data_IF_639175139145
#
_entry.id   IF_639175139145
#
_cell.length_a   1.000
_cell.length_b   1.000
_cell.length_c   1.000
_cell.angle_alpha   90.00
_cell.angle_beta   90.00
_cell.angle_gamma   90.00
#
_symmetry.space_group_name_H-M   'P 1'
#
loop_
_entity.id
_entity.type
_entity.pdbx_description
1 polymer ?
#
# COMPACT_ATOMS: atom_id res chain seq x y z
N UNK A 1 43.25 28.53 26.50
CA UNK A 1 42.40 29.64 27.39
C UNK A 1 41.40 30.02 25.79
N UNK A 2 40.54 30.03 25.71
CA UNK A 2 39.78 31.00 25.10
C UNK A 2 38.05 30.24 25.02
N UNK A 3 37.46 31.04 26.14
CA UNK A 3 36.20 30.88 26.66
C UNK A 3 34.67 30.61 25.37
N UNK A 4 33.76 30.13 25.61
CA UNK A 4 32.85 30.33 25.05
C UNK A 4 31.61 30.63 25.55
N UNK A 5 30.90 31.65 25.05
CA UNK A 5 30.10 32.32 25.94
C UNK A 5 28.48 31.96 24.70
N UNK A 6 28.01 30.96 25.79
CA UNK A 6 26.69 31.05 24.98
C UNK A 6 25.67 32.18 25.16
N UNK A 7 24.58 32.68 24.10
CA UNK A 7 23.37 33.26 24.26
C UNK A 7 22.29 32.47 23.40
N UNK A 8 21.57 32.78 24.29
CA UNK A 8 19.97 32.41 24.18
C UNK A 8 18.76 33.38 23.40
N UNK A 9 18.35 33.36 22.48
CA UNK A 9 17.44 33.65 21.47
C UNK A 9 16.31 33.62 21.69
N UNK A 10 15.30 33.81 22.72
CA UNK A 10 13.83 33.95 22.72
C UNK A 10 13.25 33.87 21.75
N UNK A 11 11.96 33.49 21.12
CA UNK A 11 10.91 33.04 20.68
C UNK A 11 10.26 34.52 20.06
N UNK A 12 9.85 35.21 19.33
CA UNK A 12 8.86 35.46 18.50
C UNK A 12 8.47 35.23 16.88
N UNK A 13 7.78 34.49 16.39
CA UNK A 13 6.59 34.85 15.72
C UNK A 13 5.78 33.63 15.27
N UNK A 14 4.55 35.11 15.02
CA UNK A 14 3.13 34.30 15.03
C UNK A 14 2.67 33.87 13.81
N UNK A 15 2.68 32.91 13.57
CA UNK A 15 1.88 32.28 12.11
C UNK A 15 0.21 32.22 12.80
N UNK A 16 -0.27 32.72 12.07
CA UNK A 16 -1.94 32.68 11.83
C UNK A 16 -2.20 31.67 11.02
N UNK A 17 -3.29 31.01 11.96
CA UNK A 17 -4.01 29.58 11.00
C UNK A 17 -5.37 30.16 10.41
N UNK A 18 -5.91 29.54 9.69
CA UNK A 18 -7.27 29.56 9.08
C UNK A 18 -8.16 28.85 9.64
N UNK A 19 -9.13 29.35 10.87
CA UNK A 19 -10.26 28.01 11.67
C UNK A 19 -11.22 27.81 10.04
N UNK A 20 -11.56 26.91 9.87
CA UNK A 20 -12.91 26.43 9.46
C UNK A 20 -14.11 26.45 10.48
N UNK A 21 -14.97 27.01 9.98
CA UNK A 21 -16.12 27.69 10.89
C UNK A 21 -17.20 26.38 10.20
N UNK A 22 -17.81 25.42 10.64
CA UNK A 22 -18.72 24.63 10.38
C UNK A 22 -19.91 25.48 11.26
N UNK A 23 -21.13 25.73 10.83
CA UNK A 23 -22.24 26.87 10.74
C UNK A 23 -23.39 25.00 11.05
N UNK A 24 -23.64 25.03 12.37
CA UNK A 24 -24.62 23.40 12.69
C UNK A 24 -26.02 24.38 12.96
N UNK A 25 -27.07 24.02 11.72
CA UNK A 25 -28.57 24.59 11.80
C UNK A 25 -28.97 23.97 12.86
N UNK A 26 -29.43 24.81 14.02
CA UNK A 26 -30.40 24.59 14.61
C UNK A 26 -31.81 25.22 14.65
N UNK A 27 -32.85 24.35 14.27
CA UNK A 27 -34.33 24.52 14.18
C UNK A 27 -35.20 25.01 15.36
N UNK A 28 -35.78 26.18 15.57
CA UNK A 28 -36.87 25.52 16.43
C UNK A 28 -38.47 26.37 15.42
N UNK A 29 -39.28 25.52 15.69
CA UNK A 29 -40.84 26.15 15.06
C UNK A 29 -41.72 27.06 15.88
N UNK A 30 -42.46 27.98 14.96
CA UNK A 30 -43.57 28.30 15.38
C UNK A 30 -43.83 29.82 15.96
N UNK A 31 -44.66 30.70 15.54
CA UNK A 31 -44.73 32.19 15.95
C UNK A 31 -45.58 32.72 14.56
N UNK A 32 -46.92 33.00 14.71
CA UNK A 32 -47.60 33.94 13.74
C UNK A 32 -47.79 35.38 14.10
N UNK A 33 -47.53 35.93 12.96
CA UNK A 33 -47.68 37.62 12.97
C UNK A 33 -48.67 38.22 11.97
N UNK A 34 -49.07 38.90 11.13
CA UNK A 34 -49.49 39.59 10.26
C UNK A 34 -49.13 41.00 10.34
N UNK A 35 -48.64 41.31 9.18
CA UNK A 35 -48.68 42.77 9.05
C UNK A 35 -47.45 43.19 7.56
N UNK A 36 -48.53 43.32 6.98
CA UNK A 36 -48.35 44.37 5.45
C UNK A 36 -46.99 45.37 5.07
N UNK A 37 -46.28 44.63 4.04
CA UNK A 37 -45.00 46.05 3.51
C UNK A 37 -45.08 45.34 2.05
N UNK A 38 -45.29 46.13 0.66
CA UNK A 38 -45.47 46.01 0.08
C UNK A 38 -44.20 45.42 -1.19
N UNK A 39 -43.94 44.61 -1.50
CA UNK A 39 -43.17 44.43 -3.17
C UNK A 39 -44.07 43.70 -3.91
N UNK A 40 -44.08 44.18 -5.12
CA UNK A 40 -45.14 42.76 -6.34
C UNK A 40 -44.00 42.84 -7.10
N UNK A 41 -43.89 41.29 -7.62
CA UNK A 41 -43.34 40.57 -8.44
C UNK A 41 -44.99 39.65 -9.47
N UNK A 42 -45.19 41.11 -10.25
CA UNK A 42 -46.10 40.67 -11.35
C UNK A 42 -45.88 39.10 -12.20
N UNK A 43 -46.13 38.07 -12.10
CA UNK A 43 -46.40 37.04 -12.95
C UNK A 43 -46.83 37.30 -14.65
N UNK A 44 -46.73 37.54 -14.97
CA UNK A 44 -46.99 38.18 -16.59
C UNK A 44 -48.04 36.70 -17.12
N UNK A 45 -48.88 36.34 -16.87
CA UNK A 45 -49.64 34.70 -17.64
C UNK A 45 -49.70 35.63 -19.32
N UNK A 46 -49.89 34.65 -20.04
CA UNK A 46 -50.15 35.25 -21.68
C UNK A 46 -51.60 34.97 -21.76
N UNK A 47 -52.36 35.38 -21.55
CA UNK A 47 -54.13 35.39 -21.45
C UNK A 47 -54.31 35.11 -23.13
N UNK A 48 -54.28 34.21 -24.03
CA UNK A 48 -54.39 34.26 -24.95
C UNK A 48 -55.62 33.85 -25.58
N UNK A 49 -56.48 34.79 -25.84
CA UNK A 49 -58.00 34.65 -26.34
C UNK A 49 -58.03 33.33 -27.58
N UNK A 50 -58.85 32.66 -27.48
CA UNK A 50 -59.40 32.03 -28.68
C UNK A 50 -59.93 32.66 -29.58
N UNK A 51 -59.87 33.23 -31.15
CA UNK A 51 -60.67 33.79 -31.67
C UNK A 51 -60.50 32.86 -32.65
N UNK A 52 -61.77 32.23 -32.63
CA UNK A 52 -62.39 31.38 -33.87
C UNK A 52 -62.73 32.08 -35.07
N UNK A 53 -61.95 32.52 -36.11
CA UNK A 53 -62.36 32.88 -37.28
C UNK A 53 -62.13 32.01 -38.53
N UNK A 54 -62.64 31.48 -39.12
CA UNK A 54 -63.24 30.69 -40.85
C UNK A 54 -63.64 31.76 -41.48
N UNK A 55 -62.98 32.79 -42.92
CA UNK A 55 -63.72 31.60 -44.07
C UNK A 55 -62.32 30.80 -45.16
N UNK A 56 -63.07 29.86 -45.70
CA UNK A 56 -62.85 29.21 -47.16
C UNK A 56 -61.65 29.38 -47.80
N UNK A 57 -60.88 28.64 -48.33
CA UNK A 57 -60.41 28.55 -49.76
C UNK A 57 -58.93 28.53 -49.61
N UNK A 58 -58.28 27.37 -49.69
CA UNK A 58 -57.00 27.08 -50.44
C UNK A 58 -56.08 26.27 -49.37
N UNK A 59 -56.04 25.38 -49.83
CA UNK A 59 -54.18 24.01 -49.50
C UNK A 59 -54.30 23.76 -48.24
N UNK A 60 -54.86 22.66 -48.03
CA UNK A 60 -54.52 22.10 -46.42
C UNK A 60 -53.33 21.41 -46.58
N UNK A 61 -52.23 21.65 -45.45
CA UNK A 61 -51.01 21.19 -45.46
C UNK A 61 -50.60 21.92 -44.00
N UNK A 62 -51.26 21.94 -42.72
CA UNK A 62 -50.26 21.68 -41.49
C UNK A 62 -51.02 21.13 -40.40
N UNK A 63 -50.65 20.09 -39.94
CA UNK A 63 -49.64 19.84 -38.56
C UNK A 63 -48.87 18.35 -38.60
N UNK A 64 -47.93 17.83 -39.37
CA UNK A 64 -47.71 16.47 -38.85
C UNK A 64 -45.89 17.10 -38.50
N UNK A 65 -45.87 16.44 -37.21
CA UNK A 65 -44.35 16.86 -36.45
C UNK A 65 -43.63 16.20 -37.17
N UNK A 66 -42.15 16.77 -37.53
CA UNK A 66 -41.77 17.02 -38.49
C UNK A 66 -40.98 15.17 -38.81
N UNK A 67 -40.91 14.60 -38.06
CA UNK A 67 -40.87 12.95 -37.56
C UNK A 67 -41.72 12.18 -38.55
N UNK A 68 -42.87 12.55 -38.62
CA UNK A 68 -43.70 11.79 -39.08
C UNK A 68 -43.78 12.45 -40.82
N UNK A 69 -43.38 13.59 -41.10
CA UNK A 69 -43.40 13.90 -42.33
C UNK A 69 -42.51 13.20 -43.23
N UNK A 70 -41.11 13.35 -41.85
CA UNK A 70 -39.95 12.80 -42.72
C UNK A 70 -40.08 11.04 -43.00
N UNK A 71 -41.12 10.30 -42.13
CA UNK A 71 -41.14 8.87 -42.46
C UNK A 71 -42.35 8.70 -43.71
N UNK A 72 -42.98 9.62 -43.63
CA UNK A 72 -43.84 9.46 -44.96
C UNK A 72 -43.74 10.04 -46.51
N UNK A 73 -42.00 10.82 -46.30
CA UNK A 73 -41.67 11.12 -47.69
C UNK A 73 -40.25 10.86 -47.36
N UNK A 74 -39.46 9.78 -47.55
CA UNK A 74 -38.06 9.61 -47.32
C UNK A 74 -37.27 10.30 -48.57
N UNK A 75 -36.54 11.25 -48.40
CA UNK A 75 -35.80 11.44 -48.89
C UNK A 75 -33.92 11.26 -48.88
N UNK A 76 -33.81 10.92 -49.76
CA UNK A 76 -32.24 10.90 -49.62
C UNK A 76 -31.02 11.67 -49.06
N UNK A 77 -31.55 13.06 -48.98
CA UNK A 77 -31.25 14.44 -48.72
C UNK A 77 -31.54 14.95 -47.43
N UNK A 78 -30.50 14.38 -46.26
CA UNK A 78 -30.66 15.02 -45.07
C UNK A 78 -30.87 16.09 -44.64
N UNK A 79 -32.07 17.17 -44.82
CA UNK A 79 -32.20 18.10 -44.55
C UNK A 79 -31.58 18.44 -42.48
N UNK A 80 -31.10 19.02 -42.30
CA UNK A 80 -30.42 19.03 -40.74
C UNK A 80 -31.52 20.82 -40.13
N UNK A 81 -32.39 20.45 -39.44
CA UNK A 81 -32.92 21.81 -38.52
C UNK A 81 -31.97 22.37 -38.58
N UNK A 82 -31.68 23.88 -38.85
CA UNK A 82 -30.95 24.69 -38.66
C UNK A 82 -31.58 25.65 -38.19
N UNK A 83 -32.91 25.74 -38.09
CA UNK A 83 -33.51 26.89 -37.22
C UNK A 83 -33.28 26.69 -35.91
N UNK A 84 -33.00 25.25 -34.58
CA UNK A 84 -33.16 25.40 -33.89
C UNK A 84 -31.77 24.65 -33.18
N UNK A 85 -30.69 24.98 -34.01
CA UNK A 85 -29.23 24.68 -33.35
C UNK A 85 -28.54 25.95 -33.77
N UNK A 86 -28.19 26.38 -32.43
CA UNK A 86 -27.46 27.59 -32.81
C UNK A 86 -25.92 26.96 -33.19
N UNK A 87 -25.19 26.98 -34.42
CA UNK A 87 -23.80 26.34 -34.70
C UNK A 87 -22.56 27.51 -34.51
N UNK A 88 -21.93 27.13 -33.13
CA UNK A 88 -21.04 27.53 -32.70
C UNK A 88 -19.59 27.36 -33.87
N UNK A 89 -19.07 28.35 -34.15
CA UNK A 89 -18.38 28.30 -35.17
C UNK A 89 -16.69 27.96 -34.12
N UNK A 90 -15.90 26.96 -34.95
CA UNK A 90 -14.52 26.65 -34.75
C UNK A 90 -13.50 27.67 -34.26
N UNK A 91 -13.35 27.57 -32.76
CA UNK A 91 -12.56 28.21 -32.05
C UNK A 91 -11.44 28.37 -33.01
N UNK A 92 -10.55 29.55 -32.90
CA UNK A 92 -9.56 30.13 -33.64
C UNK A 92 -8.01 29.35 -33.12
N UNK A 93 -7.77 28.49 -34.24
CA UNK A 93 -6.85 27.58 -34.27
C UNK A 93 -5.48 28.00 -33.30
N UNK A 94 -4.86 29.34 -33.51
CA UNK A 94 -3.54 29.71 -32.73
C UNK A 94 -3.78 29.66 -31.53
N UNK A 95 -4.64 29.66 -30.82
CA UNK A 95 -5.08 29.50 -29.14
C UNK A 95 -4.88 27.88 -28.93
N UNK A 96 -5.29 26.96 -29.75
CA UNK A 96 -5.15 25.04 -29.42
C UNK A 96 -3.81 25.16 -28.64
N UNK A 97 -3.04 25.11 -29.39
CA UNK A 97 -1.55 24.79 -28.25
C UNK A 97 -1.25 25.43 -26.98
N UNK A 98 -2.21 26.48 -26.60
CA UNK A 98 -2.09 27.00 -25.16
C UNK A 98 -3.39 26.47 -24.36
N UNK A 99 -3.82 26.24 -25.13
CA UNK A 99 -5.61 25.15 -24.21
C UNK A 99 -5.08 23.41 -23.88
N UNK A 100 -4.28 22.77 -25.12
CA UNK A 100 -3.43 21.80 -24.79
C UNK A 100 -2.77 22.30 -24.04
N UNK A 101 -1.80 22.46 -23.96
CA UNK A 101 -0.57 22.62 -22.67
C UNK A 101 -1.60 23.06 -21.04
N UNK A 102 -2.67 23.99 -21.24
CA UNK A 102 -2.72 23.95 -19.71
C UNK A 102 -3.95 22.58 -19.49
N UNK A 103 -4.65 21.78 -20.31
CA UNK A 103 -5.02 20.78 -20.31
C UNK A 103 -4.43 19.48 -19.95
N UNK A 104 -3.75 19.41 -20.57
CA UNK A 104 -2.44 18.12 -20.43
C UNK A 104 -1.58 18.24 -18.98
N UNK A 105 -1.05 20.17 -18.49
CA UNK A 105 -0.82 20.24 -17.41
C UNK A 105 -1.38 19.88 -16.61
N UNK A 106 -2.39 20.21 -16.34
CA UNK A 106 -3.90 20.04 -15.59
C UNK A 106 -3.47 18.45 -15.13
N UNK A 107 -3.49 17.79 -16.15
CA UNK A 107 -4.24 16.27 -16.14
C UNK A 107 -2.95 15.64 -15.39
N UNK A 108 -1.78 16.07 -15.58
CA UNK A 108 -0.28 15.66 -15.35
C UNK A 108 -0.71 16.04 -13.45
N UNK A 109 -0.59 16.94 -13.69
CA UNK A 109 -0.64 17.61 -11.66
C UNK A 109 -1.51 16.70 -10.76
N UNK A 110 -2.79 16.54 -11.90
CA UNK A 110 -3.51 15.46 -10.74
C UNK A 110 -3.25 13.72 -11.20
N UNK A 111 -2.81 13.11 -11.96
CA UNK A 111 -2.32 12.10 -12.53
C UNK A 111 -1.24 11.53 -11.29
N UNK A 112 -0.22 12.77 -11.21
CA UNK A 112 1.25 12.87 -10.14
C UNK A 112 0.02 12.90 -8.83
N UNK A 113 -1.07 13.55 -7.84
CA UNK A 113 -1.47 13.56 -6.82
C UNK A 113 -2.00 12.53 -6.85
N UNK A 114 -3.24 11.69 -7.59
CA UNK A 114 -3.38 10.90 -7.25
C UNK A 114 -2.74 9.55 -7.32
N UNK A 115 -1.59 9.68 -7.98
CA UNK A 115 -0.17 8.28 -7.67
C UNK A 115 -0.10 8.54 -6.33
N UNK A 116 0.59 9.73 -5.50
CA UNK A 116 1.13 10.06 -4.47
C UNK A 116 -0.15 9.56 -3.57
N UNK A 117 -1.28 9.90 -3.44
CA UNK A 117 -2.42 9.29 -2.58
C UNK A 117 -2.33 7.79 -2.51
N UNK A 118 -2.57 7.10 -3.80
CA UNK A 118 -2.21 5.69 -3.66
C UNK A 118 -0.64 4.70 -3.31
N UNK A 119 0.24 5.57 -3.43
CA UNK A 119 1.41 5.14 -3.20
C UNK A 119 1.20 5.34 -1.23
N UNK A 120 0.89 6.37 -0.74
CA UNK A 120 0.35 6.68 0.47
C UNK A 120 0.08 5.97 1.42
N UNK A 121 -1.33 5.36 0.58
CA UNK A 121 -2.35 4.70 1.18
C UNK A 121 -1.83 2.99 1.32
N UNK A 122 -0.88 2.50 -0.08
CA UNK A 122 -0.47 1.38 -0.11
C UNK A 122 1.12 1.22 1.05
N UNK A 123 1.77 2.00 1.39
CA UNK A 123 2.36 2.13 2.02
C UNK A 123 2.28 2.44 3.17
N UNK A 124 1.14 2.60 3.80
CA UNK A 124 0.56 3.03 5.31
C UNK A 124 0.42 1.30 5.55
N UNK A 125 -0.11 0.77 4.98
CA UNK A 125 -0.27 -1.01 5.07
C UNK A 125 1.30 -1.68 4.98
N UNK A 126 2.30 -0.83 4.38
CA UNK A 126 3.58 -1.65 4.44
C UNK A 126 4.42 -1.67 6.03
N UNK A 127 5.18 -2.57 6.32
CA UNK A 127 6.12 -2.94 7.82
C UNK A 127 5.96 -1.37 8.48
N UNK A 128 5.80 -1.14 9.40
CA UNK A 128 5.90 0.18 10.42
C UNK A 128 7.39 0.26 11.08
N UNK A 129 7.68 1.31 11.23
CA UNK A 129 9.28 1.72 11.51
C UNK A 129 10.41 0.94 12.72
N UNK A 130 9.13 1.00 13.65
CA UNK A 130 9.21 -0.01 14.82
C UNK A 130 9.52 -1.49 14.15
N UNK A 131 8.56 -1.97 13.40
CA UNK A 131 9.14 -3.76 12.89
C UNK A 131 10.24 -3.34 12.14
N UNK A 132 10.59 -2.65 11.30
CA UNK A 132 11.88 -2.11 10.65
C UNK A 132 13.52 -1.95 11.84
N UNK A 133 12.73 -1.61 12.81
CA UNK A 133 14.33 -1.53 13.91
C UNK A 133 14.37 -2.48 14.42
N UNK A 134 13.35 -3.57 14.14
CA UNK A 134 13.75 -5.08 14.88
C UNK A 134 14.77 -6.20 13.65
N UNK A 135 15.12 -5.11 12.87
CA UNK A 135 15.41 -6.04 11.69
C UNK A 135 17.43 -6.44 12.52
N UNK A 136 17.78 -5.77 13.28
CA UNK A 136 19.34 -6.10 13.69
C UNK A 136 19.25 -6.53 15.15
N UNK A 137 20.01 -7.73 15.37
CA UNK A 137 19.29 -7.36 16.96
C UNK A 137 20.99 -8.33 17.55
N UNK A 138 21.49 -7.56 18.74
CA UNK A 138 22.49 -8.04 19.02
C UNK A 138 22.51 -9.04 20.39
N UNK A 139 23.50 -10.22 20.22
CA UNK A 139 23.01 -11.05 21.34
C UNK A 139 24.60 -11.25 22.28
N UNK A 140 24.70 -11.30 23.18
CA UNK A 140 25.71 -11.61 23.75
C UNK A 140 26.52 -12.97 23.88
N UNK A 141 27.03 -13.82 23.43
CA UNK A 141 27.50 -14.90 23.48
C UNK A 141 28.38 -15.37 24.92
N UNK A 142 28.73 -14.44 25.66
CA UNK A 142 29.12 -14.71 27.21
C UNK A 142 28.70 -15.80 27.96
N UNK A 143 27.07 -15.55 27.95
CA UNK A 143 26.08 -16.43 28.66
C UNK A 143 25.85 -17.75 28.30
N UNK A 144 26.32 -17.99 27.08
CA UNK A 144 26.27 -19.41 26.44
C UNK A 144 27.27 -20.74 26.88
N UNK A 145 27.06 -22.08 27.28
CA UNK A 145 27.50 -22.72 27.65
C UNK A 145 27.87 -23.45 26.32
N UNK A 146 28.86 -24.44 26.50
CA UNK A 146 29.58 -25.25 25.26
C UNK A 146 28.04 -26.46 25.06
N UNK A 147 27.96 -27.27 23.75
CA UNK A 147 26.38 -28.12 24.31
C UNK A 147 25.16 -27.35 24.41
N UNK A 148 25.37 -26.47 24.67
CA UNK A 148 23.71 -25.60 25.09
C UNK A 148 23.10 -24.97 23.39
N UNK A 149 21.89 -25.12 23.50
CA UNK A 149 21.28 -24.06 22.15
C UNK A 149 20.40 -23.13 23.03
N UNK A 150 20.30 -22.17 22.60
CA UNK A 150 19.93 -20.54 23.11
C UNK A 150 18.76 -20.42 22.53
N UNK A 151 17.22 -20.49 21.90
CA UNK A 151 16.76 -19.12 21.12
C UNK A 151 16.02 -18.14 21.43
N UNK A 152 16.57 -17.38 20.22
CA UNK A 152 16.60 -16.11 20.42
C UNK A 152 15.53 -15.78 19.84
N UNK A 153 13.95 -14.81 19.77
CA UNK A 153 13.15 -14.27 18.64
C UNK A 153 14.18 -13.28 17.59
N UNK A 154 14.13 -13.17 16.39
CA UNK A 154 14.76 -12.46 15.35
C UNK A 154 13.78 -12.07 14.41
N UNK A 155 12.77 -10.93 13.80
CA UNK A 155 11.92 -10.91 12.95
C UNK A 155 10.68 -11.51 13.33
N UNK A 156 10.64 -11.94 14.34
CA UNK A 156 9.11 -12.72 14.73
C UNK A 156 9.68 -14.35 14.41
N UNK A 157 10.77 -14.88 13.76
CA UNK A 157 11.00 -15.79 13.78
C UNK A 157 12.13 -16.45 15.24
N UNK A 158 12.09 -17.58 15.57
CA UNK A 158 13.03 -17.99 16.59
C UNK A 158 14.44 -18.13 15.53
N UNK A 159 15.50 -17.97 16.13
CA UNK A 159 16.44 -18.44 15.74
C UNK A 159 17.65 -18.85 16.62
N UNK A 160 18.04 -20.04 16.28
CA UNK A 160 18.75 -21.08 17.31
C UNK A 160 20.30 -20.56 17.55
N UNK A 161 20.88 -20.66 18.62
CA UNK A 161 22.11 -20.19 18.51
C UNK A 161 22.89 -21.40 18.90
N UNK A 162 23.52 -22.04 19.39
CA UNK A 162 24.05 -22.88 19.30
C UNK A 162 25.47 -23.06 19.98
N UNK A 163 26.36 -23.00 20.70
CA UNK A 163 27.27 -23.08 21.02
C UNK A 163 27.93 -24.95 20.79
N UNK A 164 28.53 -25.44 20.07
CA UNK A 164 29.01 -26.39 19.78
C UNK A 164 30.65 -26.88 20.43
N UNK A 165 30.41 -28.07 20.59
CA UNK A 165 31.98 -28.82 21.25
C UNK A 165 32.64 -29.11 20.14
N UNK A 166 34.00 -29.87 20.25
CA UNK A 166 34.56 -29.91 19.66
C UNK A 166 33.94 -31.68 18.84
N UNK A 167 33.48 -32.52 19.60
CA UNK A 167 32.57 -33.47 19.18
C UNK A 167 31.63 -33.14 18.01
N UNK A 168 31.03 -32.48 18.48
CA UNK A 168 29.83 -31.77 17.74
C UNK A 168 30.04 -31.45 16.26
N UNK A 169 31.89 -30.60 16.00
CA UNK A 169 32.28 -30.30 14.88
C UNK A 169 32.77 -31.39 14.12
N UNK A 170 33.41 -32.23 14.80
CA UNK A 170 34.04 -33.49 14.33
C UNK A 170 33.02 -34.31 13.57
N UNK A 171 31.88 -34.31 14.34
CA UNK A 171 30.25 -34.95 13.72
C UNK A 171 29.55 -34.12 12.50
N UNK A 172 29.40 -32.69 12.69
CA UNK A 172 29.14 -32.54 11.27
C UNK A 172 29.76 -32.99 10.39
N UNK A 173 31.08 -32.60 10.16
CA UNK A 173 32.51 -32.40 9.24
C UNK A 173 32.05 -33.88 8.72
N UNK A 174 32.11 -35.33 9.91
CA UNK A 174 32.82 -36.44 9.56
C UNK A 174 31.47 -36.79 8.46
N UNK A 175 29.83 -36.06 8.30
CA UNK A 175 29.01 -37.05 7.60
C UNK A 175 29.53 -36.55 6.06
N UNK A 176 29.00 -37.23 5.21
CA UNK A 176 28.59 -37.13 3.82
C UNK A 176 28.11 -36.56 3.35
N UNK A 177 28.70 -35.86 2.86
CA UNK A 177 27.90 -34.17 1.90
C UNK A 177 27.09 -34.78 0.45
N UNK A 178 27.31 -35.75 0.34
CA UNK A 178 26.81 -36.21 -1.24
C UNK A 178 25.51 -37.34 -0.62
N UNK A 179 25.65 -37.59 0.38
CA UNK A 179 24.37 -38.50 0.80
C UNK A 179 23.20 -37.13 1.25
N UNK A 180 23.53 -36.76 1.43
CA UNK A 180 22.45 -35.39 1.86
C UNK A 180 21.41 -35.00 1.08
N UNK A 181 19.84 -34.46 1.05
CA UNK A 181 18.99 -34.16 0.28
C UNK A 181 19.53 -33.14 0.04
N UNK A 182 19.96 -32.19 0.68
CA UNK A 182 20.77 -30.23 -0.35
C UNK A 182 22.34 -30.99 0.68
N UNK A 183 23.29 -31.10 -0.36
CA UNK A 183 24.62 -31.16 -0.57
C UNK A 183 25.07 -29.85 0.62
N UNK A 184 25.55 -30.12 1.75
CA UNK A 184 25.99 -28.32 1.72
C UNK A 184 27.29 -28.83 3.35
N UNK A 185 28.17 -28.74 2.76
CA UNK A 185 29.20 -28.79 3.48
C UNK A 185 28.98 -27.82 5.11
N UNK A 186 29.59 -28.47 6.52
CA UNK A 186 29.38 -27.46 7.26
C UNK A 186 30.60 -25.95 7.37
N UNK A 187 31.61 -25.84 6.68
CA UNK A 187 32.47 -24.66 6.47
C UNK A 187 31.63 -23.72 5.73
N UNK A 188 30.33 -23.87 5.09
CA UNK A 188 30.01 -22.69 4.07
C UNK A 188 28.84 -22.78 4.90
N UNK A 189 28.33 -23.22 6.21
CA UNK A 189 27.47 -22.83 6.82
C UNK A 189 27.57 -22.21 8.16
N UNK A 190 28.91 -21.93 8.42
CA UNK A 190 29.40 -21.17 9.69
C UNK A 190 30.14 -20.69 9.93
N UNK A 191 30.56 -19.49 9.94
CA UNK A 191 31.81 -18.41 9.74
C UNK A 191 32.81 -18.96 10.65
N UNK A 192 32.37 -19.21 12.20
CA UNK A 192 33.02 -20.03 13.26
C UNK A 192 32.95 -21.62 13.65
N UNK A 193 33.19 -22.25 13.37
CA UNK A 193 32.53 -23.99 13.81
C UNK A 193 32.38 -23.96 15.39
N UNK A 194 32.42 -23.11 16.26
CA UNK A 194 32.18 -23.46 17.54
C UNK A 194 31.04 -22.48 17.56
N UNK A 195 30.45 -22.05 16.60
CA UNK A 195 29.07 -20.96 16.58
C UNK A 195 28.09 -21.67 15.09
N UNK A 196 26.97 -22.40 15.99
CA UNK A 196 26.23 -22.73 15.18
C UNK A 196 25.09 -21.63 14.82
N UNK A 197 24.57 -20.99 14.22
CA UNK A 197 23.79 -19.74 14.06
C UNK A 197 22.54 -20.27 12.89
N UNK A 198 21.15 -20.67 13.22
CA UNK A 198 20.09 -20.94 12.30
C UNK A 198 19.09 -20.53 12.81
N UNK A 199 18.37 -20.24 11.52
CA UNK A 199 16.86 -19.75 11.67
C UNK A 199 16.12 -20.87 11.84
N UNK A 200 15.46 -21.20 13.06
CA UNK A 200 14.37 -22.02 13.67
C UNK A 200 12.84 -22.51 13.28
N UNK A 201 13.06 -22.22 11.56
CA UNK A 201 11.57 -22.71 11.14
C UNK A 201 12.10 -23.59 10.22
N UNK A 202 11.78 -24.67 10.32
CA UNK A 202 11.47 -25.95 9.29
C UNK A 202 11.06 -25.71 8.00
N UNK A 203 11.44 -26.07 7.23
CA UNK A 203 11.93 -25.93 5.36
C UNK A 203 10.55 -26.95 4.96
N UNK A 204 10.21 -27.32 5.78
CA UNK A 204 8.79 -27.88 5.07
C UNK A 204 7.42 -26.97 5.06
N UNK A 205 6.69 -26.64 6.57
CA UNK A 205 5.83 -26.08 6.95
C UNK A 205 6.12 -24.59 7.35
N UNK A 206 7.11 -24.15 8.02
CA UNK A 206 7.68 -23.20 9.00
C UNK A 206 7.25 -23.57 10.46
N UNK A 207 6.90 -24.79 11.00
CA UNK A 207 7.38 -25.11 12.07
C UNK A 207 8.58 -25.06 13.07
N UNK A 208 8.32 -24.64 14.22
CA UNK A 208 9.00 -24.24 15.21
C UNK A 208 10.20 -25.83 15.65
N UNK A 209 11.19 -26.28 14.94
CA UNK A 209 12.17 -27.45 15.27
C UNK A 209 12.31 -27.47 17.04
N UNK A 210 12.28 -29.12 17.28
CA UNK A 210 12.68 -28.76 19.00
C UNK A 210 14.35 -29.07 19.17
N UNK A 211 14.99 -28.19 20.06
CA UNK A 211 16.28 -28.91 20.10
C UNK A 211 16.73 -29.59 20.76
N UNK A 212 18.18 -30.53 20.50
CA UNK A 212 18.57 -31.50 20.99
C UNK A 212 17.89 -32.76 21.19
N UNK A 213 16.93 -33.02 20.13
CA UNK A 213 16.04 -34.07 19.47
C UNK A 213 16.17 -34.40 18.51
N UNK A 214 15.61 -36.18 18.21
CA UNK A 214 15.52 -36.62 16.94
C UNK A 214 16.76 -37.74 16.84
N UNK A 215 16.99 -38.62 16.15
CA UNK A 215 17.71 -39.53 15.49
C UNK A 215 19.40 -39.21 15.11
N UNK A 216 19.38 -37.29 15.28
CA UNK A 216 20.83 -37.10 14.56
C UNK A 216 21.37 -36.04 15.47
N UNK A 217 20.36 -35.84 16.42
CA UNK A 217 21.78 -35.06 17.94
C UNK A 217 21.10 -33.97 17.38
N UNK A 218 20.47 -33.05 16.31
CA UNK A 218 20.03 -31.76 16.45
C UNK A 218 19.22 -30.86 16.70
N UNK A 219 17.86 -30.99 15.74
CA UNK A 219 16.71 -30.87 16.11
C UNK A 219 15.90 -31.68 15.72
N UNK A 220 14.24 -31.59 16.13
CA UNK A 220 13.17 -32.47 15.50
C UNK A 220 11.77 -31.87 15.35
N UNK A 221 11.23 -31.92 13.75
CA UNK A 221 10.27 -30.51 13.66
C UNK A 221 9.09 -32.17 14.26
N UNK A 222 8.28 -32.26 15.02
CA UNK A 222 6.91 -32.78 14.96
C UNK A 222 6.16 -32.27 14.33
N UNK A 223 5.58 -31.39 13.83
CA UNK A 223 4.53 -31.39 12.91
C UNK A 223 4.64 -32.52 11.95
N UNK A 224 5.97 -32.99 11.12
CA UNK A 224 5.51 -34.22 10.14
C UNK A 224 6.61 -35.11 9.99
N UNK A 225 7.99 -34.58 11.17
CA UNK A 225 8.55 -35.77 11.68
C UNK A 225 10.17 -35.60 10.99
N UNK A 226 10.20 -34.24 10.59
CA UNK A 226 11.61 -33.99 9.99
C UNK A 226 12.61 -33.77 10.80
N UNK A 227 13.85 -34.63 10.68
CA UNK A 227 15.13 -34.23 11.26
C UNK A 227 16.26 -33.61 11.07
N UNK A 228 16.94 -32.82 11.71
CA UNK A 228 17.80 -31.84 11.06
C UNK A 228 19.01 -32.28 12.46
N UNK A 229 20.28 -32.65 11.31
CA UNK A 229 21.46 -32.75 11.80
C UNK A 229 22.19 -31.89 13.14
N UNK A 230 23.20 -31.68 13.42
CA UNK A 230 24.10 -31.17 14.24
C UNK A 230 24.27 -29.73 13.72
N UNK A 231 24.83 -29.64 12.21
CA UNK A 231 24.89 -28.60 11.07
C UNK A 231 23.28 -27.85 10.83
N UNK A 232 22.23 -28.37 11.26
CA UNK A 232 20.95 -27.84 10.41
C UNK A 232 20.14 -28.57 9.49
N UNK A 233 21.39 -29.39 9.00
CA UNK A 233 21.03 -29.89 7.40
C UNK A 233 19.90 -30.87 7.44
N UNK A 234 19.06 -31.30 6.75
CA UNK A 234 18.23 -32.03 6.61
C UNK A 234 18.47 -33.57 6.58
N UNK A 235 18.41 -34.36 7.31
CA UNK A 235 18.44 -35.92 7.16
C UNK A 235 17.50 -36.94 7.01
N UNK A 236 16.49 -36.29 7.53
CA UNK A 236 14.82 -37.07 7.30
C UNK A 236 13.72 -36.67 7.38
N UNK A 237 12.27 -36.97 7.05
CA UNK A 237 11.13 -36.35 6.62
C UNK A 237 10.90 -35.78 5.52
N UNK A 238 9.76 -34.88 5.26
CA UNK A 238 9.29 -34.30 4.19
C UNK A 238 10.21 -32.68 3.63
N UNK A 239 10.97 -32.67 4.84
CA UNK A 239 11.40 -31.09 4.48
C UNK A 239 12.47 -31.01 3.45
N UNK A 240 12.17 -30.24 2.46
CA UNK A 240 13.02 -30.33 1.14
C UNK A 240 14.57 -29.87 1.81
N UNK A 241 14.60 -28.91 2.15
CA UNK A 241 16.32 -27.78 2.52
C UNK A 241 16.43 -27.54 3.99
N UNK A 242 17.90 -27.75 4.28
CA UNK A 242 18.06 -27.46 5.37
C UNK A 242 17.98 -26.27 6.07
N UNK A 243 18.17 -26.18 7.53
CA UNK A 243 17.64 -25.09 7.93
C UNK A 243 18.51 -23.74 7.84
N UNK A 244 17.88 -22.71 7.57
CA UNK A 244 18.18 -21.26 6.96
C UNK A 244 18.92 -20.56 7.73
N UNK A 245 20.32 -20.33 7.21
CA UNK A 245 21.66 -19.83 8.06
C UNK A 245 21.51 -18.30 7.96
N UNK A 246 21.38 -17.22 8.98
CA UNK A 246 20.78 -15.93 8.93
C UNK A 246 21.72 -15.23 8.68
N UNK A 247 22.32 -14.04 7.84
CA UNK A 247 23.05 -13.13 7.97
C UNK A 247 23.52 -12.63 9.38
N UNK A 248 24.46 -12.56 10.29
CA UNK A 248 25.51 -12.26 11.29
C UNK A 248 26.80 -11.85 10.80
N UNK A 249 27.12 -11.13 11.60
CA UNK A 249 28.48 -11.17 12.42
C UNK A 249 29.00 -10.74 13.46
N UNK A 250 30.22 -11.32 13.92
CA UNK A 250 30.97 -11.02 15.50
C UNK A 250 31.40 -10.27 15.46
N UNK A 251 31.21 -9.06 16.42
CA UNK A 251 31.81 -7.88 16.93
C UNK A 251 32.81 -7.79 17.88
N UNK A 252 33.81 -7.00 18.45
CA UNK A 252 34.94 -6.85 19.27
C UNK A 252 34.37 -7.29 20.93
N UNK A 253 33.14 -7.52 20.74
CA UNK A 253 32.33 -7.45 22.44
C UNK A 253 31.87 -8.75 22.90
N UNK A 254 32.71 -10.16 21.99
CA UNK A 254 31.73 -11.27 22.14
C UNK A 254 30.18 -10.98 21.68
N UNK A 255 29.69 -10.16 20.79
CA UNK A 255 28.43 -9.88 20.46
C UNK A 255 28.28 -10.29 19.20
N UNK A 256 27.41 -11.46 18.95
CA UNK A 256 26.59 -11.63 17.67
C UNK A 256 25.74 -10.48 17.54
N UNK A 257 25.75 -9.21 16.05
CA UNK A 257 24.65 -9.16 15.24
C UNK A 257 24.00 -10.14 14.15
N UNK A 258 22.67 -10.29 14.32
CA UNK A 258 22.01 -10.93 13.51
C UNK A 258 21.26 -9.91 12.47
N UNK A 259 21.58 -9.94 11.81
CA UNK A 259 20.67 -9.14 10.36
C UNK A 259 21.16 -7.65 10.20
#
# INVERSE_FOLDING_TARGET
MLRIAGRRVGALSRWQTPTASVVSSRNPVHGFGDSAADDSWQISAPRARFAFQSPLLGAVRADLPATVAAIKNPTSKIVYDEHNHERHPPGDPSKRAFAYFVLTGGRFVYASLLRLLILKFVLSMSASKDVLALASLEVDLSSIEPGSTVTVKWRGKPVFIRRRTEDDINLANSVDVLSLRDPQADSDRVKNPEWLVVVGVCTHLGCIPLPNAGDFGGWFCPCHGSHYDISGRIRKGPAPFNLEVPQYSFLEENKLLIG
#
